data_IF_779776234725
#
_entry.id   IF_779776234725
#
_cell.length_a   1.000
_cell.length_b   1.000
_cell.length_c   1.000
_cell.angle_alpha   90.00
_cell.angle_beta   90.00
_cell.angle_gamma   90.00
#
_symmetry.space_group_name_H-M   'P 1'
#
loop_
_entity.id
_entity.type
_entity.pdbx_description
1 polymer ?
#
# COMPACT_ATOMS: atom_id res chain seq x y z
N UNK A 1 12.05 -9.87 74.37
CA UNK A 1 12.08 -10.86 73.63
C UNK A 1 11.59 -9.95 72.24
N UNK A 2 12.26 -9.38 71.49
CA UNK A 2 12.25 -8.55 70.05
C UNK A 2 11.21 -9.34 69.21
N UNK A 3 10.29 -8.30 68.78
CA UNK A 3 9.58 -8.93 68.02
C UNK A 3 9.91 -8.70 66.25
N UNK A 4 10.32 -9.67 65.49
CA UNK A 4 10.82 -9.66 64.77
C UNK A 4 10.18 -9.21 63.37
N UNK A 5 9.71 -7.76 62.72
CA UNK A 5 9.57 -7.29 61.75
C UNK A 5 9.77 -7.84 60.61
N UNK A 6 8.18 -8.56 59.86
CA UNK A 6 8.76 -8.94 58.67
C UNK A 6 8.52 -8.06 57.90
N UNK A 7 9.77 -8.06 56.50
CA UNK A 7 9.72 -7.43 55.58
C UNK A 7 8.88 -7.90 54.42
N UNK A 8 8.22 -7.14 53.63
CA UNK A 8 7.34 -7.52 52.08
C UNK A 8 7.80 -8.06 51.44
N UNK A 9 7.59 -9.59 51.02
CA UNK A 9 7.91 -10.10 50.08
C UNK A 9 7.90 -9.43 48.86
N UNK A 10 8.50 -8.33 48.15
CA UNK A 10 8.34 -8.25 46.85
C UNK A 10 8.46 -9.46 45.62
N UNK A 11 7.59 -10.15 45.38
CA UNK A 11 7.28 -10.87 44.08
C UNK A 11 7.57 -10.17 42.83
N UNK A 12 8.76 -11.16 42.09
CA UNK A 12 9.25 -10.78 40.87
C UNK A 12 8.04 -10.81 39.91
N UNK A 13 7.80 -9.49 39.66
CA UNK A 13 7.04 -9.07 38.59
C UNK A 13 7.53 -9.44 37.08
N UNK A 14 6.70 -10.69 36.66
CA UNK A 14 7.08 -11.70 35.26
C UNK A 14 7.14 -10.11 34.41
N UNK A 15 8.28 -9.93 33.49
CA UNK A 15 8.13 -9.60 32.61
C UNK A 15 7.05 -9.69 31.76
N UNK A 16 6.03 -9.10 31.65
CA UNK A 16 4.59 -9.29 30.66
C UNK A 16 5.02 -9.19 29.32
N UNK A 17 5.08 -10.10 28.11
CA UNK A 17 5.86 -9.84 27.22
C UNK A 17 6.00 -8.63 26.15
N UNK A 18 6.44 -8.25 25.91
CA UNK A 18 6.74 -6.74 25.29
C UNK A 18 5.71 -6.88 24.25
N UNK A 19 4.55 -5.83 24.00
CA UNK A 19 3.66 -5.55 23.02
C UNK A 19 4.49 -5.54 21.73
N UNK A 20 4.58 -6.37 20.31
CA UNK A 20 5.11 -6.49 19.46
C UNK A 20 4.89 -4.62 19.14
N UNK A 21 5.78 -3.84 18.86
CA UNK A 21 5.72 -2.47 18.27
C UNK A 21 5.95 -2.65 16.75
N UNK A 22 4.44 -1.65 16.20
CA UNK A 22 4.15 -1.29 15.10
C UNK A 22 5.37 -0.78 14.62
N UNK A 23 6.23 -0.99 13.78
CA UNK A 23 7.50 -0.08 12.81
C UNK A 23 6.49 0.90 11.64
N UNK A 24 6.70 1.87 11.43
CA UNK A 24 6.28 3.08 11.15
C UNK A 24 6.82 3.28 9.67
N UNK A 25 8.53 2.84 9.50
CA UNK A 25 9.23 2.97 8.62
C UNK A 25 8.95 1.59 7.66
N UNK A 26 8.75 0.54 9.11
CA UNK A 26 8.36 -1.06 7.52
C UNK A 26 7.36 -0.90 6.93
N UNK A 27 6.33 -0.24 7.75
CA UNK A 27 4.73 0.18 7.28
C UNK A 27 4.73 0.79 5.68
N UNK A 28 5.95 1.90 5.55
CA UNK A 28 6.14 2.79 4.64
C UNK A 28 6.73 1.87 3.64
N UNK A 29 7.83 1.55 3.58
CA UNK A 29 8.74 0.51 3.55
C UNK A 29 7.84 -0.48 2.50
N UNK A 30 6.88 -1.15 3.47
CA UNK A 30 6.19 -2.35 2.61
C UNK A 30 5.16 -1.66 1.67
N UNK A 31 4.88 -0.22 2.05
CA UNK A 31 3.73 0.63 1.03
C UNK A 31 4.49 0.56 -0.30
N UNK A 32 5.76 1.15 0.00
CA UNK A 32 6.15 1.58 -1.35
C UNK A 32 7.09 0.35 -2.15
N UNK A 33 7.92 -1.17 -1.71
CA UNK A 33 8.01 -2.30 -2.35
C UNK A 33 6.77 -3.03 -2.82
N UNK A 34 6.24 -3.44 -1.66
CA UNK A 34 5.25 -4.71 -1.68
C UNK A 34 3.43 -4.29 -1.68
N UNK A 35 3.46 -2.68 -1.62
CA UNK A 35 2.07 -2.13 -1.38
C UNK A 35 1.18 -2.66 -2.57
N UNK A 36 1.84 -2.58 -3.66
CA UNK A 36 0.79 -3.28 -4.62
C UNK A 36 -0.09 -4.60 -4.45
N UNK A 37 1.20 -5.76 -3.64
CA UNK A 37 0.29 -6.62 -3.18
C UNK A 37 -0.46 -6.84 -2.01
N UNK A 38 -0.34 -5.37 -1.18
CA UNK A 38 -1.30 -5.02 -0.16
C UNK A 38 -0.36 -5.71 1.13
N UNK A 39 0.65 -5.58 1.05
CA UNK A 39 1.55 -6.46 1.80
C UNK A 39 1.39 -5.23 3.29
N UNK A 40 1.77 -4.02 3.10
CA UNK A 40 1.85 -3.30 4.24
C UNK A 40 0.28 -3.06 4.88
N UNK A 41 -0.31 -3.47 4.40
CA UNK A 41 -2.20 -3.68 5.12
C UNK A 41 -2.72 -4.73 5.81
N UNK A 42 -1.81 -6.06 5.32
CA UNK A 42 -1.49 -7.68 5.92
C UNK A 42 -1.00 -7.28 7.02
N UNK A 43 0.15 -6.06 6.97
CA UNK A 43 1.19 -6.47 8.15
C UNK A 43 0.85 -5.42 9.84
N UNK A 44 -0.44 -4.48 8.95
CA UNK A 44 -1.22 -3.57 9.86
C UNK A 44 -2.43 -4.23 10.27
N UNK A 45 -3.26 -5.09 10.01
CA UNK A 45 -4.57 -5.53 10.08
C UNK A 45 -4.97 -7.27 10.19
N UNK A 46 -3.65 -7.67 9.51
CA UNK A 46 -3.59 -8.85 9.38
C UNK A 46 -4.84 -9.47 8.27
N UNK A 47 -4.48 -11.07 8.27
CA UNK A 47 -5.11 -11.88 6.85
C UNK A 47 -7.10 -11.33 6.53
N UNK A 48 -7.42 -10.48 7.80
CA UNK A 48 -9.09 -10.71 7.52
C UNK A 48 -8.87 -9.39 6.97
N UNK A 49 -7.93 -8.52 6.54
CA UNK A 49 -8.61 -7.36 5.56
C UNK A 49 -8.95 -7.32 4.60
N UNK A 50 -10.17 -7.05 3.87
CA UNK A 50 -10.39 -7.14 2.66
C UNK A 50 -10.03 -6.36 2.18
N UNK A 51 -9.19 -4.98 2.12
CA UNK A 51 -9.21 -4.30 0.95
C UNK A 51 -7.58 -4.80 0.94
N UNK A 52 -6.80 -5.74 1.81
CA UNK A 52 -5.46 -5.74 1.27
C UNK A 52 -5.95 -7.03 0.54
N UNK A 53 -6.63 -7.66 0.64
CA UNK A 53 -7.56 -9.08 -0.52
C UNK A 53 -8.00 -7.72 -1.67
N UNK A 54 -8.26 -6.96 -1.49
CA UNK A 54 -8.41 -6.47 -2.87
C UNK A 54 -7.57 -5.92 -3.67
N UNK A 55 -6.70 -5.30 -3.04
CA UNK A 55 -4.91 -5.01 -3.83
C UNK A 55 -4.36 -6.04 -4.43
N UNK A 56 -4.39 -7.35 -3.73
CA UNK A 56 -3.74 -8.44 -4.30
C UNK A 56 -4.37 -9.18 -5.49
N UNK A 57 -5.96 -8.68 -5.40
CA UNK A 57 -6.60 -9.44 -6.22
C UNK A 57 -6.64 -8.76 -7.47
N UNK A 58 -6.92 -7.17 -7.45
CA UNK A 58 -6.18 -6.01 -8.52
C UNK A 58 -5.04 -6.16 -8.99
N UNK A 59 -3.95 -6.22 -8.35
CA UNK A 59 -2.66 -6.88 -9.06
C UNK A 59 -2.32 -8.00 -9.91
N UNK A 60 -3.25 -9.10 -9.56
CA UNK A 60 -3.74 -9.84 -9.98
C UNK A 60 -4.31 -9.71 -11.44
N UNK A 61 -5.52 -9.48 -11.54
CA UNK A 61 -6.29 -9.04 -12.43
C UNK A 61 -5.35 -7.85 -14.03
N UNK A 62 -4.64 -7.08 -12.84
CA UNK A 62 -3.55 -6.23 -13.46
C UNK A 62 -2.61 -7.10 -14.97
N UNK A 63 -1.75 -8.11 -13.93
CA UNK A 63 -0.65 -8.95 -14.67
C UNK A 63 -1.48 -9.91 -15.26
N UNK A 64 -3.05 -10.20 -15.47
CA UNK A 64 -3.52 -10.98 -16.42
C UNK A 64 -4.22 -10.23 -17.64
N UNK A 65 -3.90 -8.76 -17.38
CA UNK A 65 -4.99 -7.60 -18.58
C UNK A 65 -3.37 -7.18 -19.56
N UNK A 66 -3.09 -7.48 -18.69
CA UNK A 66 -1.50 -7.01 -19.63
C UNK A 66 -0.85 -8.29 -20.33
N UNK A 67 -0.68 -9.19 -19.98
CA UNK A 67 -0.19 -10.49 -20.48
C UNK A 67 -1.24 -10.54 -21.49
N UNK A 68 -2.89 -10.47 -21.28
CA UNK A 68 -3.49 -10.94 -22.37
C UNK A 68 -3.61 -10.15 -23.44
N UNK A 69 -3.11 -8.48 -23.02
CA UNK A 69 -3.22 -7.97 -24.12
C UNK A 69 -2.01 -8.33 -25.33
N UNK A 70 -0.65 -8.21 -24.40
CA UNK A 70 0.49 -8.44 -24.86
C UNK A 70 0.62 -9.99 -25.80
N UNK A 71 -0.34 -11.25 -25.65
CA UNK A 71 -0.52 -12.28 -26.27
C UNK A 71 -1.77 -11.83 -27.04
N UNK A 72 -2.16 -10.71 -27.53
CA UNK A 72 -3.59 -10.90 -28.14
C UNK A 72 -4.64 -11.60 -27.81
N UNK A 73 -4.62 -11.81 -26.39
CA UNK A 73 -5.72 -12.87 -26.30
C UNK A 73 -7.13 -12.52 -25.48
N UNK A 74 -8.11 -12.90 -25.50
CA UNK A 74 -9.55 -12.44 -25.01
C UNK A 74 -10.22 -11.30 -25.58
N UNK A 75 -10.64 -10.61 -24.70
CA UNK A 75 -11.37 -9.43 -24.97
C UNK A 75 -10.83 -7.98 -24.64
N UNK A 76 -10.52 -6.93 -25.41
CA UNK A 76 -9.95 -6.09 -25.61
C UNK A 76 -10.24 -5.18 -24.22
N UNK A 77 -11.22 -5.19 -24.07
CA UNK A 77 -12.19 -3.98 -23.54
C UNK A 77 -11.85 -4.38 -21.85
N UNK A 78 -12.08 -6.26 -21.61
CA UNK A 78 -12.11 -6.62 -20.50
C UNK A 78 -10.45 -6.56 -20.00
N UNK A 79 -9.67 -7.23 -20.91
CA UNK A 79 -8.31 -7.11 -20.21
C UNK A 79 -7.21 -5.43 -20.15
N UNK A 80 -8.08 -4.39 -20.36
CA UNK A 80 -7.82 -3.00 -20.26
C UNK A 80 -8.49 -2.69 -18.97
N UNK A 81 -9.56 -3.19 -18.79
CA UNK A 81 -10.19 -3.24 -17.34
C UNK A 81 -9.75 -3.26 -15.93
N UNK A 82 -8.78 -4.59 -16.58
CA UNK A 82 -8.35 -5.53 -15.78
C UNK A 82 -6.51 -4.67 -15.73
N UNK A 83 -6.40 -4.44 -16.80
CA UNK A 83 -4.91 -3.31 -16.82
C UNK A 83 -5.21 -2.41 -15.96
N UNK A 84 -6.17 -1.95 -16.25
CA UNK A 84 -6.95 -0.45 -14.87
C UNK A 84 -6.72 -0.58 -13.34
N UNK A 85 -7.38 -1.81 -13.19
CA UNK A 85 -7.84 -2.45 -11.96
C UNK A 85 -5.88 -2.51 -10.83
N UNK A 86 -5.31 -2.80 -12.04
CA UNK A 86 -3.79 -3.33 -11.68
C UNK A 86 -2.90 -1.78 -11.70
N UNK A 87 -3.13 -1.01 -12.35
CA UNK A 87 -2.48 -0.01 -12.04
C UNK A 87 -2.86 1.47 -11.07
N UNK A 88 -4.45 1.03 -10.99
CA UNK A 88 -4.97 1.63 -9.47
C UNK A 88 -4.56 1.20 -7.93
N UNK A 89 -3.94 0.06 -8.20
CA UNK A 89 -3.58 -0.77 -7.29
C UNK A 89 -2.62 -0.08 -6.82
N UNK A 90 -1.60 -0.13 -7.90
CA UNK A 90 0.06 0.39 -7.68
C UNK A 90 -0.08 2.05 -6.91
N UNK A 91 -1.16 2.75 -7.95
CA UNK A 91 -0.83 4.18 -7.54
C UNK A 91 -1.19 4.24 -6.23
N UNK A 92 -2.47 3.23 -5.62
CA UNK A 92 -3.02 3.65 -4.06
C UNK A 92 -2.29 2.81 -3.23
N UNK A 93 -0.82 2.06 -3.70
CA UNK A 93 0.28 1.57 -2.47
C UNK A 93 0.78 2.70 -2.62
N UNK A 94 1.58 3.57 -3.60
CA UNK A 94 2.25 4.70 -3.16
C UNK A 94 1.55 5.72 -2.76
N UNK A 95 0.15 6.14 -2.70
CA UNK A 95 -0.53 7.04 -2.01
C UNK A 95 -0.40 6.82 -0.45
N UNK A 96 -0.90 5.23 -0.18
CA UNK A 96 -1.04 5.13 1.66
C UNK A 96 0.60 4.81 1.42
N UNK A 97 1.54 4.74 1.24
CA UNK A 97 3.00 4.96 1.53
C UNK A 97 3.04 6.46 2.09
N UNK A 98 2.62 7.36 0.77
CA UNK A 98 2.34 8.96 1.80
C UNK A 98 1.86 9.41 2.53
N UNK A 99 1.09 8.92 2.78
CA UNK A 99 -0.21 8.96 3.76
C UNK A 99 0.48 8.36 4.93
N UNK A 100 0.78 7.36 5.21
CA UNK A 100 1.29 6.76 6.23
C UNK A 100 2.48 7.57 6.75
N UNK A 101 3.74 8.02 5.54
CA UNK A 101 5.20 8.56 6.19
C UNK A 101 4.66 9.76 6.66
N UNK A 102 3.89 10.51 5.78
CA UNK A 102 3.87 12.08 6.60
C UNK A 102 2.59 11.93 7.83
N UNK A 103 2.65 10.95 8.32
CA UNK A 103 1.36 10.80 9.53
C UNK A 103 2.26 11.61 10.72
N UNK A 104 1.85 12.05 11.80
CA UNK A 104 2.58 12.82 12.36
C UNK A 104 3.15 11.12 13.44
N UNK A 105 3.79 11.26 14.55
CA UNK A 105 4.48 9.75 15.17
C UNK A 105 3.46 9.98 15.93
N UNK A 106 2.58 10.91 16.62
CA UNK A 106 1.74 10.74 17.76
C UNK A 106 0.78 10.42 17.79
N UNK A 107 0.34 10.67 16.64
CA UNK A 107 -0.87 10.01 15.47
C UNK A 107 -0.96 8.51 15.01
N UNK A 108 0.24 8.51 14.87
CA UNK A 108 0.70 6.98 14.50
C UNK A 108 0.66 5.88 15.74
N UNK A 109 1.14 6.42 16.88
CA UNK A 109 1.46 5.61 18.27
C UNK A 109 0.06 5.70 18.75
N UNK A 110 -0.93 6.72 19.00
CA UNK A 110 -2.02 6.57 19.55
C UNK A 110 -3.18 5.31 19.33
N UNK A 111 -2.59 5.31 17.66
CA UNK A 111 -3.53 4.48 16.62
C UNK A 111 -2.94 2.68 17.06
N UNK A 112 -1.43 2.88 16.67
CA UNK A 112 -0.69 1.07 16.48
C UNK A 112 -0.39 0.83 17.83
N UNK A 113 0.18 1.96 18.70
CA UNK A 113 0.99 2.00 20.02
C UNK A 113 0.56 2.47 21.12
N UNK A 114 -0.27 2.04 21.46
CA UNK A 114 -1.06 3.23 22.65
C UNK A 114 -0.42 3.30 24.06
N UNK A 115 -0.15 1.81 23.85
CA UNK A 115 0.98 1.95 25.49
C UNK A 115 2.35 1.60 24.98
N UNK A 116 3.16 1.61 24.11
CA UNK A 116 4.29 1.74 23.77
C UNK A 116 4.91 2.89 23.96
N UNK A 117 6.75 2.83 23.56
CA UNK A 117 7.22 3.72 23.34
C UNK A 117 6.84 4.67 22.30
N UNK A 118 7.17 6.09 22.32
CA UNK A 118 7.10 6.92 21.88
C UNK A 118 8.23 6.59 19.77
N UNK A 119 7.23 6.17 19.06
CA UNK A 119 8.04 6.30 17.76
C UNK A 119 8.53 8.02 16.98
N UNK A 120 10.06 7.48 17.12
CA UNK A 120 10.55 8.66 16.12
C UNK A 120 10.53 7.93 14.28
N UNK A 121 10.09 8.19 13.72
CA UNK A 121 10.42 8.48 12.45
C UNK A 121 11.21 9.35 11.82
N UNK A 122 12.34 8.68 11.29
CA UNK A 122 13.38 9.45 10.77
C UNK A 122 13.63 9.44 9.32
N UNK A 123 14.36 10.55 9.07
CA UNK A 123 14.85 10.81 7.47
C UNK A 123 14.33 9.80 6.47
N UNK A 124 14.77 8.33 6.89
CA UNK A 124 14.48 7.57 5.78
C UNK A 124 12.59 7.42 5.79
N UNK A 125 11.88 7.71 6.47
CA UNK A 125 10.59 8.00 6.24
C UNK A 125 10.09 8.99 5.21
N UNK A 126 10.54 10.02 4.66
CA UNK A 126 10.70 11.20 4.05
C UNK A 126 11.86 10.57 3.08
N UNK A 127 12.48 10.31 2.69
CA UNK A 127 12.87 9.71 1.53
C UNK A 127 12.18 8.77 0.72
N UNK A 128 11.19 7.67 1.42
CA UNK A 128 10.62 7.07 1.06
C UNK A 128 9.31 7.66 0.48
N UNK A 129 8.36 8.34 1.18
CA UNK A 129 7.38 9.35 0.77
C UNK A 129 7.86 9.84 -0.61
N UNK A 130 9.23 10.74 -0.71
CA UNK A 130 9.37 11.17 -1.77
C UNK A 130 9.50 10.90 -3.10
N UNK A 131 10.43 9.43 -2.97
CA UNK A 131 10.25 8.25 -4.05
C UNK A 131 8.64 7.63 -3.88
N UNK A 132 7.85 7.80 -3.21
CA UNK A 132 6.63 7.25 -3.73
C UNK A 132 6.40 8.02 -4.74
N UNK A 133 6.05 9.77 -4.37
CA UNK A 133 5.34 10.59 -4.50
C UNK A 133 5.96 11.14 -6.41
N UNK A 134 6.88 10.68 -6.65
CA UNK A 134 7.98 10.79 -7.43
C UNK A 134 7.59 9.55 -8.70
N UNK A 135 7.86 9.03 -8.25
CA UNK A 135 7.47 7.29 -9.00
C UNK A 135 5.81 7.29 -9.47
N UNK A 136 5.02 7.13 -8.39
CA UNK A 136 4.01 7.24 -7.68
C UNK A 136 3.10 8.24 -9.08
N UNK A 137 3.81 9.47 -9.20
CA UNK A 137 2.91 10.19 -10.16
C UNK A 137 3.68 9.88 -11.34
N UNK A 138 4.58 9.56 -11.52
CA UNK A 138 5.14 9.13 -12.95
C UNK A 138 4.55 8.07 -13.66
N UNK A 139 4.27 7.13 -12.49
CA UNK A 139 3.23 5.75 -13.28
C UNK A 139 1.55 6.31 -13.55
N UNK A 140 0.79 7.46 -12.84
CA UNK A 140 0.07 7.68 -13.17
C UNK A 140 -0.22 8.46 -14.18
N UNK A 141 1.00 9.40 -15.08
CA UNK A 141 1.06 10.43 -15.44
C UNK A 141 1.03 9.43 -17.28
N UNK A 142 2.07 8.60 -16.84
CA UNK A 142 2.31 7.25 -17.79
C UNK A 142 0.97 6.88 -18.42
N UNK A 143 0.21 6.06 -17.12
CA UNK A 143 -1.01 5.63 -17.26
C UNK A 143 -2.26 6.34 -17.91
N UNK A 144 -2.08 7.87 -17.46
CA UNK A 144 -3.13 8.66 -18.27
C UNK A 144 -2.63 8.86 -20.02
N UNK A 145 -1.03 9.30 -20.07
CA UNK A 145 -0.69 9.44 -21.31
C UNK A 145 -1.65 8.03 -22.66
N UNK A 146 -1.36 6.83 -22.18
CA UNK A 146 -1.40 5.80 -22.58
C UNK A 146 -2.98 6.02 -22.90
N UNK A 147 -3.88 5.74 -21.94
CA UNK A 147 -5.46 5.99 -22.10
C UNK A 147 -5.71 6.92 -22.66
N UNK A 148 -4.93 8.38 -22.96
CA UNK A 148 -5.27 9.51 -23.89
C UNK A 148 -4.72 8.57 -25.68
N UNK A 149 -4.01 8.06 -25.88
CA UNK A 149 -3.48 7.53 -26.97
C UNK A 149 -4.09 6.87 -27.52
N UNK A 150 -4.82 6.10 -26.87
CA UNK A 150 -5.79 4.84 -27.37
C UNK A 150 -7.42 5.42 -27.24
N UNK A 151 -7.57 6.17 -26.77
CA UNK A 151 -8.98 6.48 -26.83
C UNK A 151 -8.73 7.59 -28.39
N UNK A 152 -7.89 8.31 -28.12
CA UNK A 152 -8.10 8.90 -29.47
C UNK A 152 -7.75 8.20 -30.76
N UNK A 153 -6.76 7.20 -30.58
CA UNK A 153 -6.77 6.44 -31.89
C UNK A 153 -8.07 5.80 -31.97
N UNK A 154 -8.95 5.08 -31.39
CA UNK A 154 -9.85 4.66 -31.44
C UNK A 154 -10.98 5.00 -31.93
N UNK A 155 -11.26 6.67 -31.50
CA UNK A 155 -12.20 7.71 -32.57
C UNK A 155 -12.25 7.69 -33.47
N UNK A 156 -10.60 8.35 -34.09
CA UNK A 156 -10.02 8.45 -35.43
C UNK A 156 -10.48 6.98 -36.03
N UNK A 157 -10.12 6.35 -35.93
CA UNK A 157 -10.18 4.73 -36.56
C UNK A 157 -11.65 4.43 -37.12
N UNK A 158 -12.86 4.84 -35.52
CA UNK A 158 -13.93 4.39 -36.15
C UNK A 158 -14.47 5.76 -36.92
N UNK A 159 -14.06 6.97 -37.04
CA UNK A 159 -14.52 8.06 -38.03
C UNK A 159 -14.14 7.91 -39.47
N UNK A 160 -12.58 6.96 -39.51
CA UNK A 160 -12.15 7.25 -40.62
C UNK A 160 -13.48 5.61 -41.48
N UNK A 161 -13.54 4.55 -40.51
CA UNK A 161 -14.69 3.56 -40.84
C UNK A 161 -15.72 4.24 -41.35
N UNK A 162 -16.28 4.97 -41.03
CA UNK A 162 -18.22 6.05 -41.26
C UNK A 162 -18.24 6.82 -42.35
N UNK A 163 -16.72 6.90 -43.00
CA UNK A 163 -16.11 7.66 -44.09
C UNK A 163 -16.27 7.37 -45.11
N UNK A 164 -16.15 5.83 -45.27
CA UNK A 164 -15.62 4.70 -46.27
C UNK A 164 -16.95 3.95 -46.79
N UNK A 165 -17.90 4.06 -46.03
CA UNK A 165 -19.32 4.07 -46.37
C UNK A 165 -20.46 4.99 -46.81
#
# INVERSE_FOLDING_TARGET
MPAASQAPVVAPQSPAGRPLRKSKLVTVALAFLLGSVGLHRFYLHGLGDKFAWTHLLAMLAGAIGVTSMALGTGNAALNWTFAVAGGASIVAAFLTAIVFGLRPDEKWDARYNPHGQPTRSGWPVIILVILSLMIGTGLLMAGLAISFQTFFESQVEAAKALSQE
#
